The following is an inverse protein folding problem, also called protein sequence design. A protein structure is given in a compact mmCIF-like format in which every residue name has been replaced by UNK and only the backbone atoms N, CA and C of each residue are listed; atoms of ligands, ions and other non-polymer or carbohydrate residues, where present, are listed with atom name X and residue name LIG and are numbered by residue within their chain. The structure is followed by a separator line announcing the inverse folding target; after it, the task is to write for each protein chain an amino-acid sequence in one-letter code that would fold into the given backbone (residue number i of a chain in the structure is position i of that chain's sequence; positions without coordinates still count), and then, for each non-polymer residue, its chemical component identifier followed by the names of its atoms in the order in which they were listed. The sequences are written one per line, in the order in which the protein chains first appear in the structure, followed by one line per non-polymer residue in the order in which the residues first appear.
data_IF_008301271588
#
_entry.id   IF_008301271588
#
_cell.length_a   1.000
_cell.length_b   1.000
_cell.length_c   1.000
_cell.angle_alpha   90.00
_cell.angle_beta   90.00
_cell.angle_gamma   90.00
#
_symmetry.space_group_name_H-M   'P 1'
#
loop_
_entity.id
_entity.type
_entity.pdbx_description
1 polymer ?
#
# COMPACT_ATOMS: atom_id res chain seq x y z
N UNK A 1 -40.56 11.45 -31.16
CA UNK A 1 -40.13 12.82 -30.89
C UNK A 1 -39.50 12.63 -29.21
N UNK A 2 -38.41 11.33 -28.84
CA UNK A 2 -38.08 11.14 -27.88
C UNK A 2 -36.45 10.65 -28.00
N UNK A 3 -35.77 10.92 -28.92
CA UNK A 3 -34.42 11.16 -29.32
C UNK A 3 -33.94 11.66 -28.69
N UNK A 4 -33.59 13.11 -28.01
CA UNK A 4 -32.44 13.71 -27.16
C UNK A 4 -32.23 13.13 -26.04
N UNK A 5 -33.34 12.87 -24.97
CA UNK A 5 -33.41 12.39 -23.49
C UNK A 5 -32.76 11.46 -23.27
N UNK A 6 -33.09 10.35 -23.99
CA UNK A 6 -32.02 9.36 -24.15
C UNK A 6 -30.43 9.12 -24.33
N UNK A 7 -30.24 10.09 -25.48
CA UNK A 7 -28.48 10.41 -25.46
C UNK A 7 -28.18 11.60 -24.25
N UNK A 8 -28.92 12.31 -23.24
CA UNK A 8 -28.12 13.19 -22.40
C UNK A 8 -27.87 11.97 -20.85
N UNK A 9 -29.12 11.18 -21.22
CA UNK A 9 -28.79 9.97 -19.86
C UNK A 9 -28.39 9.23 -19.68
N UNK A 10 -27.49 8.83 -21.22
CA UNK A 10 -26.32 8.05 -21.36
C UNK A 10 -25.28 8.77 -21.27
N UNK A 11 -25.06 9.75 -21.68
CA UNK A 11 -23.44 10.93 -21.52
C UNK A 11 -23.67 10.87 -19.67
N UNK A 12 -24.71 11.08 -19.06
CA UNK A 12 -24.53 11.29 -17.93
C UNK A 12 -24.08 10.13 -17.25
N UNK A 13 -24.61 8.86 -17.37
CA UNK A 13 -24.12 7.67 -16.75
C UNK A 13 -22.76 7.35 -17.25
N UNK A 14 -22.19 7.91 -18.42
CA UNK A 14 -20.68 6.94 -18.83
C UNK A 14 -20.13 8.11 -18.27
N UNK A 15 -20.23 9.24 -17.66
CA UNK A 15 -19.27 9.76 -16.80
C UNK A 15 -19.23 9.18 -15.65
N UNK A 16 -20.54 8.89 -15.00
CA UNK A 16 -20.34 7.92 -13.81
C UNK A 16 -19.14 6.36 -13.79
N UNK A 17 -19.11 5.67 -15.09
CA UNK A 17 -18.27 4.95 -15.20
C UNK A 17 -16.46 4.94 -15.38
N UNK A 18 -16.14 6.17 -15.29
CA UNK A 18 -15.27 6.32 -15.18
C UNK A 18 -14.03 6.49 -14.12
N UNK A 19 -15.09 5.70 -12.75
CA UNK A 19 -13.96 5.32 -11.65
C UNK A 19 -12.52 4.58 -11.97
N UNK A 20 -12.01 5.08 -12.81
CA UNK A 20 -10.65 4.48 -13.10
C UNK A 20 -9.72 4.01 -11.84
N UNK A 21 -8.89 2.87 -11.52
CA UNK A 21 -8.30 2.75 -10.58
C UNK A 21 -7.59 3.78 -10.23
N UNK A 22 -7.52 4.77 -9.53
CA UNK A 22 -6.57 5.08 -9.32
C UNK A 22 -5.32 4.92 -8.81
N UNK A 23 -4.61 5.10 -9.50
CA UNK A 23 -2.79 4.26 -9.23
C UNK A 23 -2.37 4.84 -7.67
N UNK A 24 -1.77 3.97 -6.98
CA UNK A 24 -1.49 4.01 -6.02
C UNK A 24 -0.29 5.16 -5.44
N UNK A 25 -0.64 5.99 -4.22
CA UNK A 25 0.23 6.90 -4.31
C UNK A 25 1.55 6.40 -3.83
N UNK A 26 3.08 6.54 -4.24
CA UNK A 26 4.24 6.00 -3.39
C UNK A 26 3.78 5.62 -2.10
N UNK A 27 3.48 7.10 -1.22
CA UNK A 27 3.16 6.83 0.35
C UNK A 27 2.30 5.59 0.65
N UNK A 28 1.23 5.46 -0.09
CA UNK A 28 0.00 4.45 0.20
C UNK A 28 1.31 2.79 -0.31
N UNK A 29 1.85 2.68 -1.18
CA UNK A 29 2.37 1.52 -1.54
C UNK A 29 3.39 1.39 -0.40
N UNK A 30 4.56 2.49 0.08
CA UNK A 30 5.29 2.33 0.83
C UNK A 30 4.65 1.62 2.30
N UNK A 31 3.18 2.24 2.83
CA UNK A 31 2.35 1.89 3.71
C UNK A 31 1.89 0.29 3.58
N UNK A 32 1.00 0.04 2.88
CA UNK A 32 1.08 -1.39 2.47
C UNK A 32 2.25 -2.33 2.66
N UNK A 33 3.26 -2.32 2.13
CA UNK A 33 4.72 -3.28 2.44
C UNK A 33 5.11 -3.04 3.25
N UNK A 34 5.27 -1.99 4.14
CA UNK A 34 6.28 -1.99 5.09
C UNK A 34 5.38 -3.08 6.70
N UNK A 35 4.32 -2.99 7.08
CA UNK A 35 4.13 -4.06 7.92
C UNK A 35 4.86 -5.91 7.56
N UNK A 36 4.80 -6.03 6.49
CA UNK A 36 5.19 -7.35 6.23
C UNK A 36 6.82 -7.63 6.08
N UNK A 37 7.34 -6.47 6.66
CA UNK A 37 9.26 -6.28 6.72
C UNK A 37 9.59 -6.37 8.21
N UNK A 38 10.28 -7.83 8.18
CA UNK A 38 10.88 -7.98 9.80
C UNK A 38 12.34 -7.55 9.56
N UNK A 39 12.55 -7.52 11.02
CA UNK A 39 14.09 -7.70 11.55
C UNK A 39 14.35 -9.48 11.62
N UNK A 40 15.15 -9.76 10.62
CA UNK A 40 15.93 -11.14 10.99
C UNK A 40 17.55 -11.59 12.18
N UNK A 41 17.49 -12.11 13.33
CA UNK A 41 18.34 -12.19 13.95
C UNK A 41 18.67 -13.69 13.74
N UNK A 42 20.11 -13.97 13.32
CA UNK A 42 20.67 -15.09 13.96
C UNK A 42 21.98 -14.78 14.88
N UNK A 43 21.69 -16.15 15.79
CA UNK A 43 22.43 -15.97 16.83
C UNK A 43 23.36 -17.46 17.13
N UNK A 44 24.37 -17.26 18.10
CA UNK A 44 24.68 -18.47 18.71
C UNK A 44 24.86 -18.24 19.62
N UNK A 45 24.98 -19.06 20.60
CA UNK A 45 24.80 -18.92 22.21
C UNK A 45 25.32 -20.14 22.63
N UNK A 46 25.21 -20.21 23.88
CA UNK A 46 25.81 -21.81 24.44
C UNK A 46 26.34 -21.43 25.70
N UNK A 47 26.24 -22.16 26.72
CA UNK A 47 27.00 -22.71 27.77
C UNK A 47 28.92 -22.85 27.48
N UNK A 48 29.60 -22.37 28.39
CA UNK A 48 31.29 -22.42 28.65
C UNK A 48 31.31 -23.00 29.91
N UNK A 49 32.09 -24.06 29.92
CA UNK A 49 32.38 -24.16 31.51
C UNK A 49 34.32 -24.32 31.68
N UNK A 50 34.64 -22.82 32.48
CA UNK A 50 35.64 -22.41 32.40
C UNK A 50 36.43 -22.95 33.80
N UNK A 51 37.86 -22.43 33.82
CA UNK A 51 38.21 -23.21 35.45
C UNK A 51 38.96 -21.34 35.86
N UNK A 52 38.16 -21.09 37.16
CA UNK A 52 38.78 -19.42 37.25
C UNK A 52 39.39 -19.54 38.65
N UNK A 53 40.76 -19.52 38.68
CA UNK A 53 41.76 -19.67 40.15
C UNK A 53 41.25 -20.89 40.55
N UNK A 54 41.23 -21.88 39.64
CA UNK A 54 40.86 -23.61 40.45
C UNK A 54 39.23 -23.56 40.47
N UNK A 55 38.67 -22.98 40.36
CA UNK A 55 37.01 -23.14 40.80
C UNK A 55 36.59 -23.35 39.49
N UNK A 56 35.69 -24.27 39.28
CA UNK A 56 35.01 -24.81 37.84
C UNK A 56 33.73 -23.83 37.72
N UNK A 57 33.05 -23.25 36.86
CA UNK A 57 32.17 -22.46 36.34
C UNK A 57 31.76 -22.74 34.89
N UNK A 58 30.59 -22.72 34.63
CA UNK A 58 29.50 -23.12 33.49
C UNK A 58 28.66 -21.99 33.40
N UNK A 59 28.97 -21.32 32.52
CA UNK A 59 28.17 -19.77 32.30
C UNK A 59 27.84 -19.89 30.82
N UNK A 60 26.66 -18.91 30.30
CA UNK A 60 25.79 -18.86 29.13
C UNK A 60 26.71 -17.00 28.93
N UNK A 61 27.82 -17.10 27.76
CA UNK A 61 28.08 -15.97 27.59
C UNK A 61 26.99 -14.82 26.98
N UNK A 62 27.07 -13.61 26.57
CA UNK A 62 26.75 -13.19 25.23
C UNK A 62 26.56 -13.61 24.20
N UNK A 63 26.22 -14.01 23.49
CA UNK A 63 25.51 -14.34 21.90
C UNK A 63 26.35 -13.73 21.23
N UNK A 64 26.65 -14.52 20.23
CA UNK A 64 27.48 -13.92 19.01
C UNK A 64 26.11 -13.60 18.73
N UNK A 65 26.10 -12.44 17.52
CA UNK A 65 25.22 -11.97 16.78
C UNK A 65 25.06 -11.32 15.40
N UNK A 66 24.31 -11.94 14.20
CA UNK A 66 24.32 -11.17 13.39
C UNK A 66 23.05 -10.75 12.69
N UNK A 67 22.19 -10.00 12.05
CA UNK A 67 21.15 -9.42 11.86
C UNK A 67 20.68 -9.07 10.20
N UNK A 68 19.50 -8.81 9.64
CA UNK A 68 19.86 -8.43 8.66
C UNK A 68 17.93 -8.10 8.72
N UNK A 69 16.96 -7.64 6.98
CA UNK A 69 15.90 -7.91 6.86
C UNK A 69 15.52 -9.18 6.55
N UNK A 70 13.85 -9.58 6.31
CA UNK A 70 13.17 -10.39 5.75
C UNK A 70 11.61 -9.49 5.73
N UNK A 71 11.12 -10.06 4.76
CA UNK A 71 9.67 -10.15 4.43
C UNK A 71 8.83 -11.29 4.33
N UNK A 72 7.68 -11.39 4.82
CA UNK A 72 6.32 -12.54 4.21
C UNK A 72 6.10 -12.85 3.45
N UNK A 73 5.85 -13.81 2.56
CA UNK A 73 5.19 -14.06 1.55
C UNK A 73 4.35 -15.28 1.53
N UNK A 74 3.79 -15.40 2.88
CA UNK A 74 2.39 -16.11 3.07
C UNK A 74 2.28 -15.77 4.86
N UNK A 75 0.91 -15.54 4.76
CA UNK A 75 -0.33 -15.11 6.39
C UNK A 75 0.27 -16.33 7.38
N UNK A 76 0.78 -17.75 6.75
CA UNK A 76 0.86 -18.36 7.58
C UNK A 76 2.89 -18.69 8.16
N UNK A 77 3.37 -17.69 7.87
CA UNK A 77 4.67 -17.19 8.44
C UNK A 77 5.94 -17.62 7.32
N UNK A 78 5.70 -17.69 6.20
CA UNK A 78 6.84 -17.86 5.76
C UNK A 78 7.39 -16.95 4.89
N UNK A 79 9.05 -16.65 5.40
CA UNK A 79 9.09 -15.43 5.28
C UNK A 79 10.57 -15.92 4.55
N UNK A 80 11.22 -14.61 3.34
CA UNK A 80 12.27 -14.63 2.44
C UNK A 80 13.46 -13.91 3.18
N UNK A 81 14.74 -14.19 3.56
CA UNK A 81 15.83 -13.62 3.82
C UNK A 81 16.92 -13.66 2.72
N UNK A 82 18.08 -13.14 3.23
CA UNK A 82 19.67 -13.78 2.44
C UNK A 82 20.08 -14.53 3.21
N UNK A 83 20.83 -15.73 2.35
CA UNK A 83 20.93 -16.87 3.07
C UNK A 83 22.57 -16.88 3.99
N UNK A 84 23.78 -14.78 3.87
CA UNK A 84 24.07 -14.93 4.44
C UNK A 84 23.76 -14.30 5.89
N UNK A 85 22.44 -13.58 6.13
CA UNK A 85 22.21 -13.33 7.06
C UNK A 85 21.62 -14.78 8.28
N UNK A 86 21.76 -15.61 8.11
CA UNK A 86 21.40 -16.89 8.95
C UNK A 86 22.61 -18.02 8.97
N UNK A 87 23.43 -17.23 8.44
CA UNK A 87 24.95 -18.66 7.79
C UNK A 87 25.38 -18.71 9.32
N UNK A 88 25.66 -18.20 10.21
CA UNK A 88 26.45 -17.70 11.74
C UNK A 88 25.30 -19.50 12.47
N UNK A 89 23.98 -19.42 12.33
CA UNK A 89 23.08 -20.21 12.79
C UNK A 89 22.69 -21.42 11.82
N UNK A 90 23.18 -20.89 10.66
CA UNK A 90 22.65 -22.62 9.48
C UNK A 90 24.50 -23.56 9.66
N UNK A 91 25.38 -22.79 9.54
CA UNK A 91 26.89 -23.15 9.41
C UNK A 91 27.79 -22.70 10.50
N UNK A 92 27.34 -22.52 11.64
CA UNK A 92 28.57 -22.04 12.93
C UNK A 92 29.86 -22.43 12.88
N UNK A 93 30.48 -21.52 12.51
CA UNK A 93 32.10 -21.84 11.99
C UNK A 93 32.92 -22.45 13.44
N UNK A 94 32.71 -23.58 13.93
CA UNK A 94 32.58 -24.13 15.15
C UNK A 94 33.51 -23.38 15.84
N UNK A 95 35.08 -23.87 15.60
CA UNK A 95 36.44 -23.11 16.18
C UNK A 95 36.32 -22.32 16.26
N UNK A 96 35.96 -21.19 15.04
CA UNK A 96 35.92 -19.66 15.74
C UNK A 96 34.98 -19.40 16.98
N UNK A 97 33.43 -19.85 16.56
CA UNK A 97 32.64 -19.85 17.41
C UNK A 97 32.95 -20.10 18.70
N UNK A 98 33.46 -21.17 19.01
CA UNK A 98 33.83 -21.60 20.63
C UNK A 98 35.17 -20.57 21.33
N UNK A 99 36.16 -20.50 20.41
CA UNK A 99 36.94 -19.04 20.48
C UNK A 99 36.16 -18.12 21.14
N UNK A 100 35.19 -17.41 20.58
CA UNK A 100 34.67 -16.07 20.61
C UNK A 100 33.44 -16.66 21.87
N UNK A 101 33.13 -17.48 22.26
CA UNK A 101 32.41 -17.49 23.55
C UNK A 101 33.15 -17.62 24.51
N UNK A 102 34.00 -18.49 24.45
CA UNK A 102 35.50 -18.47 25.47
C UNK A 102 35.54 -17.00 25.86
N UNK A 103 36.58 -16.48 24.99
CA UNK A 103 36.78 -15.00 24.96
C UNK A 103 35.86 -14.16 26.22
N UNK A 104 34.47 -14.52 25.61
CA UNK A 104 33.54 -13.47 26.29
C UNK A 104 33.10 -13.90 27.53
N UNK A 105 33.16 -15.28 27.96
CA UNK A 105 32.97 -15.81 28.82
C UNK A 105 33.89 -15.49 30.18
N UNK A 106 35.30 -16.07 29.71
CA UNK A 106 36.22 -15.53 30.50
C UNK A 106 36.73 -13.74 30.82
N UNK A 107 36.32 -13.08 29.87
CA UNK A 107 36.36 -11.48 29.59
C UNK A 107 35.80 -11.29 30.98
N UNK A 108 33.98 -11.85 31.54
CA UNK A 108 33.32 -11.30 31.97
C UNK A 108 33.36 -12.24 33.30
N UNK A 109 34.05 -13.75 33.68
CA UNK A 109 33.95 -14.14 34.79
C UNK A 109 34.92 -14.25 35.20
N UNK A 110 36.20 -14.53 34.75
CA UNK A 110 37.80 -14.84 35.26
C UNK A 110 38.56 -13.81 35.52
N UNK A 111 38.65 -12.96 34.09
CA UNK A 111 39.93 -11.82 34.02
C UNK A 111 39.71 -10.75 34.88
N UNK A 112 38.25 -10.53 35.56
CA UNK A 112 38.45 -9.51 36.64
C UNK A 112 39.09 -10.28 37.95
N UNK A 113 39.08 -10.88 38.86
CA UNK A 113 39.80 -11.58 39.83
C UNK A 113 41.17 -12.03 39.51
N UNK A 114 41.59 -12.26 37.96
CA UNK A 114 43.08 -12.66 37.48
C UNK A 114 43.70 -11.15 37.42
N UNK A 115 43.05 -10.15 37.19
CA UNK A 115 43.68 -8.97 36.99
C UNK A 115 44.23 -7.67 38.77
N UNK A 116 42.65 -8.43 39.86
CA UNK A 116 42.88 -8.09 41.14
C UNK A 116 44.15 -8.21 41.95
N UNK A 117 44.38 -10.19 41.31
CA UNK A 117 45.21 -10.48 41.76
C UNK A 117 46.66 -10.01 41.89
N UNK A 118 46.96 -10.06 40.56
CA UNK A 118 48.33 -9.39 40.17
C UNK A 118 48.05 -7.66 40.19
N UNK A 119 47.46 -6.51 40.66
CA UNK A 119 47.46 -5.29 41.31
C UNK A 119 47.06 -4.50 39.78
N UNK A 120 46.32 -4.73 38.60
CA UNK A 120 46.07 -4.47 37.86
C UNK A 120 44.48 -4.04 37.60
N UNK A 121 44.33 -2.73 37.38
CA UNK A 121 42.87 -2.30 37.06
C UNK A 121 42.60 -2.71 35.56
N UNK A 122 41.56 -2.81 35.08
CA UNK A 122 40.62 -3.13 33.96
C UNK A 122 41.02 -2.18 32.41
N UNK A 123 41.71 -2.37 31.86
CA UNK A 123 42.00 -1.49 30.65
C UNK A 123 43.70 -0.99 30.84
N UNK A 124 44.22 -1.19 32.31
CA UNK A 124 45.55 -0.70 32.42
C UNK A 124 46.31 -1.05 31.57
N UNK A 125 46.23 -2.51 31.56
CA UNK A 125 47.56 -3.32 30.50
C UNK A 125 46.92 -4.01 29.38
N UNK A 126 46.20 -3.68 27.76
CA UNK A 126 45.56 -4.48 27.20
C UNK A 126 46.27 -5.67 26.56
N UNK A 127 47.46 -5.70 26.63
CA UNK A 127 48.25 -6.67 25.82
C UNK A 127 48.49 -7.99 27.10
N UNK A 128 48.41 -7.35 28.63
CA UNK A 128 48.24 -8.66 29.47
C UNK A 128 47.04 -9.08 29.56
N UNK A 129 45.89 -8.38 29.10
CA UNK A 129 44.69 -9.03 29.09
C UNK A 129 44.32 -10.18 28.31
N UNK A 130 44.58 -9.30 26.46
CA UNK A 130 45.01 -10.29 25.64
C UNK A 130 45.40 -11.44 26.22
N UNK A 131 46.62 -11.35 26.25
CA UNK A 131 47.48 -12.78 26.58
C UNK A 131 47.22 -13.89 27.22
N UNK A 132 46.10 -13.32 28.22
CA UNK A 132 45.55 -14.45 29.16
C UNK A 132 44.21 -14.99 28.70
N UNK A 133 43.54 -14.28 28.07
CA UNK A 133 42.44 -14.65 26.86
C UNK A 133 42.76 -15.52 26.34
N UNK A 134 43.81 -15.36 25.45
CA UNK A 134 43.95 -16.33 24.54
C UNK A 134 44.81 -17.55 25.00
N UNK A 135 45.63 -17.27 25.90
CA UNK A 135 45.60 -18.81 27.24
C UNK A 135 44.70 -19.40 27.74
N UNK A 136 43.54 -18.86 28.10
CA UNK A 136 42.49 -19.08 28.24
C UNK A 136 41.54 -19.75 27.08
N UNK A 137 41.65 -19.13 26.22
CA UNK A 137 41.13 -19.86 24.60
C UNK A 137 41.81 -20.83 24.21
N UNK A 138 42.87 -21.42 24.71
CA UNK A 138 44.21 -22.38 23.94
C UNK A 138 43.83 -23.29 25.29
N UNK A 139 43.53 -23.12 26.29
CA UNK A 139 43.64 -24.41 27.16
C UNK A 139 42.04 -24.81 27.23
N UNK A 140 41.14 -23.94 27.03
CA UNK A 140 39.50 -24.72 26.90
C UNK A 140 39.39 -26.07 25.72
N UNK A 141 39.30 -27.01 26.17
CA UNK A 141 38.62 -27.90 25.09
C UNK A 141 37.63 -27.51 24.36
N UNK A 142 36.98 -28.14 23.35
CA UNK A 142 35.90 -27.88 22.76
C UNK A 142 34.70 -28.29 23.45
N UNK A 143 35.11 -29.58 23.90
CA UNK A 143 33.52 -30.39 25.07
C UNK A 143 33.18 -29.45 26.48
N UNK A 144 34.01 -28.80 26.04
CA UNK A 144 33.53 -27.69 27.15
C UNK A 144 32.39 -26.87 27.00
N UNK A 145 32.36 -26.81 25.77
CA UNK A 145 31.59 -25.99 24.92
C UNK A 145 30.18 -26.47 24.05
N UNK A 146 29.30 -25.75 24.34
CA UNK A 146 27.89 -26.05 23.61
C UNK A 146 27.66 -24.99 22.56
N UNK A 147 26.98 -25.06 21.67
CA UNK A 147 27.14 -24.33 20.51
C UNK A 147 25.30 -24.09 20.16
N UNK A 148 24.35 -23.59 21.22
CA UNK A 148 23.27 -23.09 20.59
C UNK A 148 22.95 -22.15 19.75
N UNK A 149 22.99 -22.42 18.47
CA UNK A 149 22.27 -21.86 16.86
C UNK A 149 20.81 -21.39 17.05
N UNK A 150 20.32 -20.03 16.74
CA UNK A 150 19.01 -19.70 16.81
C UNK A 150 18.90 -18.66 16.07
N UNK A 151 17.66 -18.89 14.85
CA UNK A 151 17.20 -17.69 14.38
C UNK A 151 15.61 -17.24 14.97
N UNK A 152 15.82 -15.96 15.25
CA UNK A 152 14.56 -15.20 15.16
C UNK A 152 14.06 -14.03 14.26
N UNK A 153 12.92 -13.87 14.16
CA UNK A 153 11.95 -12.75 13.52
C UNK A 153 11.33 -11.81 14.29
N UNK A 154 12.01 -10.00 14.37
CA UNK A 154 11.36 -9.26 15.15
C UNK A 154 10.57 -8.13 14.31
N UNK A 155 9.30 -8.40 15.01
CA UNK A 155 8.47 -7.26 13.90
C UNK A 155 8.12 -6.13 14.16
N UNK A 156 7.49 -5.27 13.43
CA UNK A 156 7.94 -3.72 14.03
C UNK A 156 7.01 -3.03 15.12
N UNK A 157 5.89 -4.10 15.59
CA UNK A 157 5.79 -3.85 16.93
C UNK A 157 6.33 -4.70 18.24
N UNK A 158 7.84 -4.96 17.52
CA UNK A 158 8.87 -5.47 18.55
C UNK A 158 8.90 -6.58 18.99
N UNK A 159 7.88 -7.51 18.55
CA UNK A 159 7.86 -9.07 18.68
C UNK A 159 8.48 -9.87 18.44
N UNK A 160 8.89 -10.64 19.19
CA UNK A 160 9.96 -11.39 18.85
C UNK A 160 9.78 -12.79 18.54
N UNK A 161 9.86 -13.58 17.37
CA UNK A 161 8.92 -15.32 16.95
C UNK A 161 10.46 -15.65 16.87
N UNK A 162 10.71 -16.90 17.35
CA UNK A 162 11.41 -18.18 16.80
C UNK A 162 11.26 -18.83 15.52
N UNK A 163 12.17 -18.38 14.91
CA UNK A 163 11.92 -18.97 13.67
C UNK A 163 13.13 -20.13 13.16
N UNK A 164 12.53 -21.12 12.57
CA UNK A 164 13.25 -22.05 11.40
C UNK A 164 14.08 -22.18 10.47
N UNK A 165 15.06 -22.54 10.15
CA UNK A 165 15.69 -22.40 8.48
C UNK A 165 14.82 -23.48 7.83
N UNK A 166 13.67 -23.24 6.94
CA UNK A 166 13.04 -24.41 6.01
C UNK A 166 14.19 -24.92 4.64
N UNK A 167 14.39 -23.84 4.54
CA UNK A 167 15.52 -24.07 3.00
C UNK A 167 16.29 -23.18 3.30
N UNK A 168 17.74 -23.02 2.42
CA UNK A 168 18.84 -22.81 2.52
C UNK A 168 19.87 -22.78 1.36
N UNK A 169 20.46 -21.72 0.77
CA UNK A 169 21.28 -21.70 -0.11
C UNK A 169 22.31 -20.35 0.33
N UNK A 170 23.21 -21.28 0.32
CA UNK A 170 24.95 -19.85 0.78
C UNK A 170 24.70 -18.91 0.07
N UNK A 171 25.65 -18.43 0.40
CA UNK A 171 26.13 -16.95 -0.13
C UNK A 171 27.09 -17.66 -1.35
N UNK A 172 27.11 -16.65 -2.76
CA UNK A 172 28.63 -17.48 -3.19
C UNK A 172 29.65 -17.24 -2.63
N UNK A 173 30.38 -18.10 -2.27
CA UNK A 173 32.38 -17.74 -1.61
C UNK A 173 32.92 -18.73 -1.80
N UNK A 174 34.00 -18.53 -2.50
CA UNK A 174 35.21 -19.24 -2.60
C UNK A 174 35.13 -19.86 -4.17
N UNK A 175 36.21 -21.73 -4.17
CA UNK A 175 35.83 -22.09 -5.36
C UNK A 175 34.77 -22.86 -5.72
N UNK A 176 33.50 -22.79 -5.27
CA UNK A 176 32.39 -23.83 -5.60
C UNK A 176 30.94 -23.41 -5.14
N UNK A 177 31.27 -22.12 -6.09
CA UNK A 177 30.29 -20.80 -6.20
C UNK A 177 28.50 -21.31 -6.75
N UNK A 178 27.85 -21.93 -6.45
CA UNK A 178 26.62 -22.52 -6.59
C UNK A 178 25.37 -21.90 -5.68
N UNK A 179 25.78 -20.72 -5.03
CA UNK A 179 24.83 -20.52 -3.58
C UNK A 179 24.23 -19.16 -4.33
N UNK A 180 22.98 -19.28 -3.99
CA UNK A 180 21.61 -18.16 -4.28
C UNK A 180 21.97 -17.02 -3.46
N UNK A 181 22.28 -17.10 -2.48
CA UNK A 181 22.14 -16.08 -1.24
C UNK A 181 21.02 -16.14 -0.27
N UNK A 182 19.74 -17.23 -0.48
CA UNK A 182 18.58 -16.93 0.07
C UNK A 182 18.64 -18.07 1.07
N UNK A 183 17.63 -17.99 1.87
CA UNK A 183 17.15 -18.67 2.78
C UNK A 183 15.32 -18.35 3.56
N UNK A 184 14.91 -19.40 3.43
CA UNK A 184 13.44 -19.32 3.60
C UNK A 184 12.82 -19.70 4.74
N UNK A 185 12.71 -18.96 6.12
CA UNK A 185 12.74 -19.16 7.15
C UNK A 185 10.67 -19.52 7.50
N UNK A 186 10.57 -20.01 8.67
CA UNK A 186 9.44 -20.46 9.26
C UNK A 186 8.94 -19.87 10.72
N UNK A 187 8.25 -18.75 10.74
CA UNK A 187 7.70 -18.93 12.08
C UNK A 187 6.41 -19.00 12.14
N UNK A 188 5.99 -19.54 13.61
CA UNK A 188 4.18 -19.79 13.63
C UNK A 188 3.84 -18.99 14.02
N UNK A 189 2.99 -18.58 12.94
CA UNK A 189 2.15 -16.96 13.00
C UNK A 189 1.05 -17.47 11.92
N UNK A 190 0.05 -16.44 12.40
CA UNK A 190 -1.25 -16.83 11.21
C UNK A 190 -1.90 -15.27 11.32
N UNK A 191 -2.26 -14.87 9.64
CA UNK A 191 -2.97 -13.55 8.95
C UNK A 191 -1.44 -12.75 9.06
N UNK A 192 -0.09 -13.34 8.74
CA UNK A 192 0.58 -11.80 8.56
C UNK A 192 0.89 -11.12 7.77
N UNK A 193 1.29 -9.97 7.88
CA UNK A 193 1.21 -9.34 6.41
C UNK A 193 2.17 -9.84 5.18
N UNK A 194 1.71 -9.39 4.20
CA UNK A 194 2.58 -10.49 2.86
C UNK A 194 2.81 -9.59 2.09
N UNK A 195 3.95 -9.86 1.07
CA UNK A 195 4.45 -9.32 -0.33
C UNK A 195 3.62 -9.78 -1.36
N UNK A 196 3.41 -9.85 -2.48
CA UNK A 196 3.52 -10.09 -3.43
C UNK A 196 4.94 -10.43 -4.30
N UNK A 197 5.52 -11.44 -4.71
CA UNK A 197 6.61 -11.62 -5.37
C UNK A 197 5.79 -10.91 -7.11
N UNK A 198 6.82 -10.17 -7.65
CA UNK A 198 6.45 -9.33 -8.76
C UNK A 198 6.90 -9.96 -10.00
N UNK A 199 7.07 -9.10 -11.16
CA UNK A 199 8.19 -9.91 -12.07
C UNK A 199 9.10 -9.07 -12.29
N UNK A 200 10.53 -9.64 -11.96
CA UNK A 200 11.48 -9.08 -12.43
C UNK A 200 12.20 -9.36 -13.73
N UNK A 201 11.37 -10.07 -14.97
CA UNK A 201 11.88 -9.93 -16.27
C UNK A 201 10.90 -8.79 -16.98
N UNK A 202 10.35 -7.82 -16.44
CA UNK A 202 9.80 -7.02 -16.82
C UNK A 202 10.15 -5.15 -16.33
N UNK A 203 11.60 -5.28 -15.66
CA UNK A 203 12.04 -4.06 -14.83
C UNK A 203 12.99 -4.24 -15.79
N UNK A 204 13.17 -2.69 -16.09
CA UNK A 204 13.71 -1.92 -17.31
C UNK A 204 14.95 -0.98 -16.28
N UNK A 205 16.12 -0.68 -17.09
CA UNK A 205 17.09 0.22 -16.84
C UNK A 205 16.34 1.47 -16.56
N UNK A 206 16.48 2.42 -15.80
CA UNK A 206 15.35 3.74 -15.53
C UNK A 206 14.16 3.28 -14.28
N UNK A 207 13.78 2.00 -14.23
CA UNK A 207 12.80 2.03 -13.22
C UNK A 207 13.21 2.31 -12.18
N UNK A 208 11.76 2.68 -11.29
CA UNK A 208 11.97 3.24 -9.58
C UNK A 208 12.05 1.97 -8.71
N UNK A 209 12.75 1.83 -7.85
CA UNK A 209 12.25 0.79 -6.92
C UNK A 209 12.94 1.44 -5.58
N UNK A 210 12.09 1.11 -4.41
CA UNK A 210 12.16 1.37 -3.18
C UNK A 210 12.60 0.22 -2.64
N UNK A 211 13.62 0.38 -1.50
CA UNK A 211 13.90 -0.75 -0.83
C UNK A 211 13.73 -0.44 1.00
N UNK A 212 13.34 -1.87 1.48
CA UNK A 212 12.48 -1.54 2.56
C UNK A 212 13.30 -2.61 3.50
N UNK A 213 13.61 -1.80 4.79
CA UNK A 213 15.19 -2.78 5.67
C UNK A 213 15.16 -2.36 6.42
N UNK A 214 16.26 -2.53 7.32
CA UNK A 214 16.25 -2.70 9.02
C UNK A 214 18.11 -1.86 9.04
N UNK A 215 18.79 -0.65 8.34
CA UNK A 215 19.81 -0.41 8.58
C UNK A 215 20.66 -0.63 9.84
N UNK A 216 21.48 -1.71 10.14
CA UNK A 216 22.81 -1.52 11.54
C UNK A 216 22.67 -0.23 12.30
N UNK A 217 22.76 0.68 11.13
CA UNK A 217 23.55 2.00 12.07
C UNK A 217 21.71 2.66 12.85
N UNK A 218 20.55 2.24 12.20
CA UNK A 218 19.87 2.80 12.88
C UNK A 218 19.35 2.23 13.91
N UNK A 219 19.55 0.89 13.76
CA UNK A 219 18.97 -0.18 14.80
C UNK A 219 19.91 0.14 15.87
N UNK A 220 21.10 0.37 16.02
CA UNK A 220 22.54 0.91 16.79
C UNK A 220 22.56 1.84 17.38
N UNK A 221 21.53 3.31 16.75
CA UNK A 221 21.74 4.39 17.11
C UNK A 221 21.25 4.95 18.56
N UNK A 222 21.84 5.55 19.71
CA UNK A 222 22.01 5.35 20.73
C UNK A 222 20.23 6.59 21.22
N UNK A 223 20.48 7.46 20.14
CA UNK A 223 19.30 8.89 20.27
C UNK A 223 17.95 7.71 20.14
N UNK A 224 17.88 6.85 19.32
CA UNK A 224 16.27 6.03 18.85
C UNK A 224 16.28 5.29 20.44
N UNK A 225 14.83 5.86 20.79
CA UNK A 225 14.09 4.21 21.00
C UNK A 225 13.85 2.81 20.58
N UNK A 226 13.37 2.02 21.51
CA UNK A 226 13.54 0.91 21.15
C UNK A 226 12.30 0.64 20.19
N UNK A 227 11.24 1.52 20.07
CA UNK A 227 10.09 1.30 19.42
C UNK A 227 10.67 1.85 17.12
N UNK A 228 11.28 3.39 17.50
CA UNK A 228 12.01 3.56 16.52
C UNK A 228 12.67 2.67 15.83
N UNK A 229 13.36 2.24 16.52
CA UNK A 229 14.47 1.20 16.08
C UNK A 229 13.56 -0.35 15.12
N UNK A 230 12.86 -0.68 15.93
CA UNK A 230 11.84 -1.92 15.25
C UNK A 230 10.96 -1.34 13.88
N UNK A 231 11.16 0.28 13.54
CA UNK A 231 10.54 0.82 12.14
C UNK A 231 11.05 0.92 11.11
N UNK A 232 10.90 -0.29 10.00
CA UNK A 232 11.66 -0.39 8.85
C UNK A 232 11.67 0.94 8.50
N UNK A 233 12.98 1.46 7.79
CA UNK A 233 13.84 2.14 6.94
C UNK A 233 13.44 2.28 5.22
N UNK A 234 12.78 2.85 4.94
CA UNK A 234 12.56 2.89 3.36
C UNK A 234 13.70 3.74 2.67
N UNK A 235 14.26 3.50 1.56
CA UNK A 235 15.35 4.09 0.48
C UNK A 235 14.75 4.18 -1.04
N UNK A 236 15.30 4.76 -1.61
CA UNK A 236 14.32 4.96 -3.04
C UNK A 236 15.36 5.22 -3.97
N UNK A 237 15.24 4.38 -5.30
CA UNK A 237 16.43 4.87 -6.09
C UNK A 237 15.88 4.08 -7.61
N UNK A 238 16.70 3.44 -8.53
CA UNK A 238 16.33 3.20 -9.58
C UNK A 238 17.25 1.64 -10.05
N UNK A 239 16.91 1.28 -10.94
CA UNK A 239 17.32 0.21 -11.80
C UNK A 239 18.74 1.17 -12.81
N UNK A 240 20.01 0.62 -12.59
CA UNK A 240 20.93 1.28 -13.04
C UNK A 240 21.37 0.23 -14.11
N UNK A 241 21.56 -0.88 -14.06
CA UNK A 241 22.15 -1.78 -14.54
C UNK A 241 21.55 -3.64 -14.38
N UNK A 242 21.68 -4.53 -15.20
CA UNK A 242 21.83 -5.59 -15.36
C UNK A 242 23.22 -6.56 -15.41
N UNK A 243 23.38 -7.25 -14.23
CA UNK A 243 24.60 -8.06 -14.18
C UNK A 243 24.43 -9.58 -13.92
N UNK A 244 25.95 -10.02 -13.78
CA UNK A 244 25.72 -11.30 -13.52
C UNK A 244 26.79 -11.37 -11.83
N UNK A 245 26.36 -11.95 -11.39
CA UNK A 245 27.77 -12.44 -9.67
C UNK A 245 28.81 -13.30 -10.90
N UNK A 246 29.75 -13.72 -9.53
CA UNK A 246 30.83 -15.06 -10.03
C UNK A 246 30.09 -16.10 -10.19
N UNK A 247 28.92 -16.89 -10.17
CA UNK A 247 28.47 -17.87 -10.03
C UNK A 247 27.79 -17.99 -11.66
N UNK A 248 27.53 -16.43 -12.54
CA UNK A 248 26.63 -16.19 -13.22
C UNK A 248 25.35 -16.41 -13.60
N UNK A 249 24.90 -16.00 -11.77
CA UNK A 249 23.75 -15.98 -11.32
C UNK A 249 23.67 -13.99 -11.73
N UNK A 250 21.78 -13.98 -11.98
CA UNK A 250 21.37 -12.67 -12.90
C UNK A 250 21.02 -11.97 -11.30
N UNK A 251 21.64 -10.47 -11.27
CA UNK A 251 21.64 -9.57 -10.65
C UNK A 251 21.14 -8.34 -10.98
N UNK A 252 20.42 -7.59 -10.40
CA UNK A 252 19.80 -6.20 -10.49
C UNK A 252 20.54 -5.30 -9.77
N UNK A 253 21.16 -4.63 -10.58
CA UNK A 253 22.17 -3.03 -10.13
C UNK A 253 21.30 -1.91 -9.84
N UNK A 254 21.23 -1.72 -8.65
CA UNK A 254 20.10 -0.01 -8.20
C UNK A 254 21.10 1.15 -7.64
N UNK A 255 20.94 2.26 -7.47
CA UNK A 255 21.27 2.85 -6.40
C UNK A 255 20.55 3.16 -5.83
N UNK A 256 19.76 3.11 -5.50
CA UNK A 256 19.05 3.12 -3.66
C UNK A 256 20.03 2.67 -2.55
N UNK A 257 19.55 3.65 -2.04
CA UNK A 257 20.63 3.50 -1.04
C UNK A 257 20.30 1.96 0.11
N UNK A 258 21.59 1.76 0.14
CA UNK A 258 21.40 0.41 0.98
C UNK A 258 22.66 -0.01 1.77
N UNK A 259 22.53 -0.47 3.40
CA UNK A 259 24.04 -0.65 3.99
C UNK A 259 23.67 -1.96 4.95
N UNK A 260 24.51 -2.09 5.82
CA UNK A 260 24.30 -3.58 6.56
C UNK A 260 23.03 -3.36 7.40
N UNK A 261 22.42 -4.45 7.21
CA UNK A 261 20.92 -4.96 7.73
C UNK A 261 19.99 -4.45 6.72
N UNK A 262 20.09 -3.90 5.80
CA UNK A 262 19.20 -4.03 4.93
C UNK A 262 19.08 -4.78 4.04
N UNK A 263 20.30 -5.63 3.70
CA UNK A 263 19.65 -6.99 3.14
C UNK A 263 19.31 -8.33 3.71
N UNK A 264 18.29 -8.97 2.81
CA UNK A 264 17.40 -9.76 3.21
C UNK A 264 15.87 -9.12 2.66
N UNK A 265 15.89 -7.49 2.78
CA UNK A 265 14.91 -6.61 2.29
C UNK A 265 14.52 -6.65 1.00
N UNK A 266 12.86 -6.31 0.78
CA UNK A 266 12.54 -6.55 -0.27
C UNK A 266 12.72 -5.12 -1.34
N UNK A 267 13.21 -5.56 -2.38
CA UNK A 267 12.71 -4.26 -3.54
C UNK A 267 12.08 -3.87 -4.02
N UNK A 268 10.95 -3.10 -4.33
CA UNK A 268 9.84 -3.29 -4.50
C UNK A 268 9.75 -2.14 -6.00
N UNK A 269 8.93 -2.67 -7.06
CA UNK A 269 8.68 -1.26 -8.10
C UNK A 269 7.34 -0.56 -8.14
N UNK A 270 6.99 0.51 -8.61
CA UNK A 270 5.95 1.19 -8.70
C UNK A 270 4.70 1.06 -8.49
N UNK A 271 4.84 -0.59 -8.62
CA UNK A 271 3.04 -1.08 -8.13
C UNK A 271 3.25 -1.50 -6.75
N UNK A 272 4.43 -1.87 -5.94
CA UNK A 272 4.42 -2.30 -4.79
C UNK A 272 4.68 -3.76 -4.70
N UNK A 273 4.71 -4.27 -5.92
CA UNK A 273 5.35 -6.10 -6.12
C UNK A 273 6.64 -6.29 -5.87
N UNK A 274 7.52 -7.23 -5.67
CA UNK A 274 8.62 -7.53 -4.82
C UNK A 274 9.37 -7.79 -6.15
N UNK A 275 10.10 -7.50 -6.66
CA UNK A 275 11.12 -7.69 -7.86
C UNK A 275 12.12 -7.79 -7.14
N UNK A 276 12.34 -7.78 -6.37
CA UNK A 276 13.96 -9.01 -5.76
C UNK A 276 14.35 -8.43 -4.18
N UNK A 277 15.24 -9.16 -4.06
CA UNK A 277 15.97 -9.42 -2.71
C UNK A 277 17.09 -8.57 -2.75
N UNK A 278 17.16 -7.17 -1.57
CA UNK A 278 18.27 -6.70 -1.32
C UNK A 278 19.49 -7.32 -1.00
N UNK A 279 20.68 -7.88 -1.38
CA UNK A 279 21.78 -8.15 -0.90
C UNK A 279 23.06 -8.32 -0.87
N UNK A 280 23.96 -8.01 -1.12
CA UNK A 280 25.61 -6.68 -0.74
C UNK A 280 25.48 -5.66 -1.38
N UNK A 281 26.28 -5.11 -0.67
CA UNK A 281 26.42 -3.61 -0.73
C UNK A 281 27.80 -3.50 -1.28
N UNK A 282 28.19 -2.77 -2.49
CA UNK A 282 29.77 -2.57 -2.20
C UNK A 282 30.55 -2.17 -1.32
N UNK A 283 31.50 -2.73 -0.62
CA UNK A 283 32.60 -2.08 0.69
C UNK A 283 33.88 -1.73 -0.49
N UNK A 284 33.96 0.17 0.11
CA UNK A 284 35.40 0.28 -0.19
C UNK A 284 36.25 0.57 1.14
N UNK A 285 37.08 0.74 0.43
CA UNK A 285 38.24 0.92 1.97
C UNK A 285 38.06 1.69 2.95
N UNK A 286 36.81 2.62 2.96
CA UNK A 286 36.05 3.64 3.50
C UNK A 286 34.67 3.18 4.08
N UNK A 287 34.33 2.23 4.10
CA UNK A 287 32.63 1.18 4.33
C UNK A 287 32.08 1.04 3.29
N UNK A 288 31.09 1.58 2.99
CA UNK A 288 29.89 1.01 1.70
C UNK A 288 29.67 2.30 1.13
N UNK A 289 29.90 1.75 -0.20
CA UNK A 289 29.92 2.64 -0.92
C UNK A 289 28.65 2.74 -2.11
N UNK A 290 28.40 4.02 -1.59
CA UNK A 290 26.56 4.46 -2.25
C UNK A 290 26.49 4.08 -3.91
N UNK A 291 25.26 4.19 -4.22
CA UNK A 291 25.08 3.93 -5.31
C UNK A 291 25.55 2.60 -6.56
N UNK A 292 25.75 1.40 -5.60
CA UNK A 292 26.72 0.42 -6.36
C UNK A 292 25.27 -1.27 -5.22
N UNK A 293 24.34 -0.63 -5.41
CA UNK A 293 23.70 -2.25 -4.79
C UNK A 293 23.14 -3.10 -5.32
N UNK A 294 23.31 -4.34 -5.18
CA UNK A 294 22.65 -5.30 -5.80
C UNK A 294 20.89 -6.53 -5.23
N UNK A 295 20.44 -6.77 -5.98
CA UNK A 295 19.01 -7.17 -5.81
C UNK A 295 19.39 -8.65 -6.37
N UNK A 296 19.04 -9.46 -5.76
CA UNK A 296 18.87 -10.96 -5.97
C UNK A 296 17.56 -10.96 -7.05
N UNK A 297 17.17 -10.57 -8.08
CA UNK A 297 15.56 -11.26 -9.22
C UNK A 297 14.68 -11.87 -8.67
N UNK A 298 13.09 -11.57 -8.56
CA UNK A 298 12.11 -12.64 -7.96
C UNK A 298 12.38 -13.79 -8.68
N UNK A 299 12.44 -13.78 -9.97
CA UNK A 299 12.53 -14.58 -10.68
C UNK A 299 13.06 -15.99 -10.08
N UNK A 300 14.58 -15.61 -9.53
CA UNK A 300 15.86 -16.14 -8.70
C UNK A 300 15.10 -16.57 -7.37
N UNK A 301 14.13 -15.82 -6.72
CA UNK A 301 13.20 -16.03 -5.28
C UNK A 301 12.41 -16.94 -5.90
N UNK A 302 11.54 -17.12 -7.01
CA UNK A 302 10.64 -18.30 -7.49
C UNK A 302 11.27 -19.23 -7.75
N UNK A 303 12.36 -19.67 -8.26
CA UNK A 303 13.39 -20.88 -8.26
C UNK A 303 13.63 -21.51 -7.21
N UNK A 304 13.97 -20.46 -6.20
CA UNK A 304 14.77 -21.08 -4.91
C UNK A 304 13.47 -21.79 -4.10
N UNK A 305 12.31 -21.23 -3.97
CA UNK A 305 10.62 -21.66 -3.69
C UNK A 305 10.37 -23.21 -4.51
N UNK A 306 10.46 -23.09 -5.34
CA UNK A 306 9.99 -24.56 -6.11
C UNK A 306 10.52 -25.82 -5.31
N UNK A 307 9.61 -26.48 -5.24
CA UNK A 307 9.50 -27.50 -4.31
C UNK A 307 8.90 -27.49 -2.78
N UNK A 308 8.94 -26.18 -2.36
CA UNK A 308 8.26 -25.97 -1.13
C UNK A 308 6.98 -25.98 -0.93
N UNK A 309 6.18 -25.72 0.47
CA UNK A 309 5.18 -26.21 0.43
C UNK A 309 4.55 -24.79 0.67
N UNK A 310 5.52 -23.28 0.12
CA UNK A 310 4.86 -21.94 0.60
C UNK A 310 3.80 -22.01 -0.89
N UNK A 311 2.71 -21.53 0.06
CA UNK A 311 1.51 -20.76 -1.02
C UNK A 311 1.67 -19.42 -1.03
N UNK A 312 2.43 -18.75 -2.30
CA UNK A 312 2.61 -17.52 -2.56
C UNK A 312 1.08 -16.88 -3.15
N UNK A 313 0.08 -17.21 -3.50
CA UNK A 313 -1.21 -16.31 -3.46
C UNK A 313 -2.20 -16.70 -2.55
N UNK A 314 -1.76 -16.76 -1.50
CA UNK A 314 -2.61 -16.86 0.13
C UNK A 314 -2.69 -15.58 0.44
N UNK A 315 -4.51 -15.66 0.27
CA UNK A 315 -4.70 -13.96 0.61
C UNK A 315 -4.11 -13.69 2.60
N UNK A 316 -3.87 -12.88 2.81
CA UNK A 316 -3.30 -11.99 4.01
C UNK A 316 -4.96 -11.47 4.64
N UNK A 317 -5.30 -11.88 5.78
CA UNK A 317 -6.99 -11.39 6.16
C UNK A 317 -5.97 -9.78 6.74
N UNK A 318 -4.76 -9.74 7.20
CA UNK A 318 -4.23 -8.36 7.53
C UNK A 318 -3.97 -7.31 6.70
N UNK A 319 -3.49 -8.26 5.44
CA UNK A 319 -3.65 -7.26 4.04
C UNK A 319 -4.67 -6.67 3.97
N UNK A 320 -5.97 -7.91 3.52
CA UNK A 320 -6.92 -7.07 3.52
C UNK A 320 -7.85 -5.98 3.67
N UNK A 321 -7.56 -6.64 5.64
CA UNK A 321 -8.50 -5.01 6.14
C UNK A 321 -7.21 -3.53 6.21
N UNK A 322 -5.75 -3.66 6.03
CA UNK A 322 -4.79 -2.76 5.55
C UNK A 322 -5.13 -1.87 4.50
N UNK A 323 -5.02 -2.85 3.41
CA UNK A 323 -5.16 -1.87 2.41
C UNK A 323 -6.33 -1.74 2.13
N UNK A 324 -7.67 -2.28 2.48
CA UNK A 324 -8.99 -1.67 2.43
C UNK A 324 -9.40 -0.14 3.26
N UNK A 325 -8.49 -0.37 4.77
CA UNK A 325 -8.44 1.47 5.61
C UNK A 325 -7.52 1.91 4.88
N UNK A 326 -6.36 1.72 3.95
CA UNK A 326 -5.84 2.70 3.55
C UNK A 326 -5.79 3.59 2.15
N UNK A 327 -7.03 2.49 1.38
CA UNK A 327 -7.73 2.96 0.17
C UNK A 327 -9.14 3.93 1.00
N UNK A 328 -9.74 3.67 1.68
CA UNK A 328 -10.65 4.59 2.17
C UNK A 328 -9.67 5.36 3.03
N UNK A 329 -8.93 5.72 3.62
CA UNK A 329 -7.99 6.74 4.16
C UNK A 329 -7.44 7.83 2.83
N UNK A 330 -6.93 7.26 1.95
CA UNK A 330 -6.32 8.10 0.94
C UNK A 330 -7.18 8.58 0.46
N UNK A 331 -8.46 7.79 0.01
CA UNK A 331 -9.71 8.36 -0.75
C UNK A 331 -10.90 9.59 -0.09
N UNK A 332 -9.99 9.99 1.45
CA UNK A 332 -10.83 10.60 2.01
C UNK A 332 -12.16 10.22 2.99
N UNK A 333 -12.40 9.00 2.81
CA UNK A 333 -13.60 8.58 3.83
C UNK A 333 -13.14 8.12 4.39
N UNK A 334 -12.56 8.64 5.51
CA UNK A 334 -11.86 8.85 6.83
C UNK A 334 -12.71 7.44 8.19
N UNK A 335 -14.15 8.02 8.21
CA UNK A 335 -15.16 7.64 8.60
C UNK A 335 -15.48 6.09 8.54
N UNK A 336 -15.24 5.57 7.36
CA UNK A 336 -15.33 4.42 6.88
C UNK A 336 -14.15 3.53 6.57
N UNK A 337 -12.86 4.40 6.81
CA UNK A 337 -11.21 3.70 7.08
C UNK A 337 -11.40 3.21 8.78
N UNK A 338 -12.10 3.66 9.43
CA UNK A 338 -11.88 3.03 11.10
C UNK A 338 -12.21 1.79 11.12
N UNK A 339 -13.11 1.45 10.51
CA UNK A 339 -13.56 -0.38 11.08
C UNK A 339 -12.11 -1.09 10.30
N UNK A 340 -11.56 -1.28 8.92
CA UNK A 340 -10.69 -2.09 8.54
C UNK A 340 -9.49 -1.85 8.85
N UNK A 341 -9.26 -0.56 9.42
CA UNK A 341 -7.82 -0.07 10.18
C UNK A 341 -7.69 -0.63 11.63
N UNK A 342 -8.90 -0.39 12.30
CA UNK A 342 -9.60 -1.37 13.99
C UNK A 342 -8.89 -2.57 13.41
N UNK A 343 -9.39 -3.68 12.61
CA UNK A 343 -9.50 -5.11 12.06
C UNK A 343 -7.73 -5.35 11.92
N UNK A 344 -7.25 -4.50 11.17
CA UNK A 344 -5.91 -4.85 10.67
C UNK A 344 -5.35 -4.51 12.08
N UNK A 345 -5.42 -3.70 13.09
CA UNK A 345 -5.16 -3.76 14.42
C UNK A 345 -5.15 -4.57 15.36
N UNK A 346 -6.41 -5.31 15.50
CA UNK A 346 -6.54 -6.83 15.93
C UNK A 346 -6.32 -7.52 15.43
N UNK A 347 -5.30 -8.28 14.16
CA UNK A 347 -4.86 -9.28 13.48
C UNK A 347 -3.30 -9.01 13.91
N UNK A 348 -2.68 -7.65 13.86
CA UNK A 348 -1.44 -7.73 14.16
C UNK A 348 -1.49 -6.23 15.55
N UNK A 349 -1.31 -6.44 16.60
CA UNK A 349 -1.23 -5.19 17.22
C UNK A 349 -0.24 -4.64 17.29
N UNK A 350 -0.03 -3.08 17.83
CA UNK A 350 0.66 -2.05 17.97
C UNK A 350 1.83 -1.84 16.70
N UNK A 351 1.34 -2.25 15.82
CA UNK A 351 2.39 -1.96 14.29
C UNK A 351 2.00 -0.59 14.59
N UNK A 352 3.43 0.31 14.47
CA UNK A 352 3.63 1.64 14.77
C UNK A 352 2.65 2.67 13.81
N UNK A 353 2.95 2.25 11.99
CA UNK A 353 1.92 2.91 11.15
C UNK A 353 0.67 2.56 11.32
N UNK A 354 0.05 1.45 11.70
CA UNK A 354 -1.22 1.08 11.21
C UNK A 354 -1.78 1.84 12.74
N UNK A 355 -1.32 1.57 13.69
CA UNK A 355 -1.42 2.94 15.36
C UNK A 355 -1.40 4.18 14.66
N UNK A 356 -0.50 4.58 14.29
CA UNK A 356 -0.57 6.11 13.71
C UNK A 356 -1.62 6.82 12.26
N UNK A 357 -1.93 5.65 11.53
CA UNK A 357 -2.86 5.92 10.21
C UNK A 357 -4.06 5.50 11.16
N UNK A 358 -4.57 5.07 12.10
CA UNK A 358 -5.77 4.70 12.48
C UNK A 358 -6.34 6.32 13.75
N UNK A 359 -5.35 6.67 14.13
CA UNK A 359 -5.60 7.79 15.23
C UNK A 359 -5.81 8.97 14.05
N UNK A 360 -5.23 9.01 13.08
CA UNK A 360 -5.30 10.32 12.03
C UNK A 360 -6.85 10.20 11.35
N UNK A 361 -7.10 8.89 11.32
CA UNK A 361 -8.27 8.68 10.06
C UNK A 361 -9.04 8.86 11.72
N UNK A 362 -9.19 9.11 12.52
CA UNK A 362 -10.06 8.87 13.91
C UNK A 362 -10.36 10.33 14.04
N UNK A 363 -8.83 10.83 13.82
CA UNK A 363 -9.01 12.89 13.88
C UNK A 363 -9.24 13.39 12.88
N UNK A 364 -9.33 13.02 11.87
CA UNK A 364 -9.91 13.72 10.66
C UNK A 364 -11.21 13.40 10.51
N UNK A 365 -11.78 11.70 10.73
CA UNK A 365 -13.38 11.80 10.86
C UNK A 365 -14.22 12.93 11.77
N UNK A 366 -13.71 13.12 12.77
CA UNK A 366 -14.47 14.30 13.73
C UNK A 366 -14.81 15.34 13.14
N UNK A 367 -13.73 15.47 12.16
CA UNK A 367 -14.13 16.92 11.40
C UNK A 367 -14.76 16.82 10.19
N UNK A 368 -15.02 15.70 9.49
CA UNK A 368 -14.96 15.53 8.24
C UNK A 368 -17.22 16.04 8.75
N UNK A 369 -17.86 16.68 7.26
CA UNK A 369 -19.32 16.74 7.34
C UNK A 369 -19.83 15.68 7.37
N UNK A 370 -20.40 15.32 8.00
CA UNK A 370 -21.62 14.30 7.51
C UNK A 370 -22.15 13.85 6.19
N UNK A 371 -22.54 15.36 5.51
CA UNK A 371 -22.68 15.19 4.42
C UNK A 371 -21.35 15.90 3.23
N UNK A 372 -21.73 15.40 2.04
CA UNK A 372 -20.73 16.14 1.54
C UNK A 372 -21.31 17.09 0.79
N UNK A 373 -21.65 18.29 1.23
CA UNK A 373 -22.19 19.84 1.02
C UNK A 373 -21.92 20.06 -0.74
N UNK A 374 -20.72 19.65 -1.00
CA UNK A 374 -20.13 19.98 -2.57
C UNK A 374 -21.08 19.24 -3.54
N UNK A 375 -21.16 18.34 -2.88
CA UNK A 375 -22.37 17.27 -4.16
C UNK A 375 -23.33 17.36 -4.12
N UNK A 376 -23.89 17.47 -2.50
CA UNK A 376 -25.62 18.02 -2.64
C UNK A 376 -25.73 19.11 -3.12
N UNK A 377 -25.04 20.11 -2.92
CA UNK A 377 -25.30 21.61 -3.55
C UNK A 377 -24.89 21.59 -5.33
N UNK A 378 -24.49 20.87 -5.78
CA UNK A 378 -24.34 20.28 -6.67
C UNK A 378 -25.49 19.43 -7.86
N UNK A 379 -26.00 18.54 -7.06
CA UNK A 379 -27.31 17.69 -6.96
C UNK A 379 -28.42 18.89 -7.54
N UNK A 380 -28.64 19.85 -6.29
CA UNK A 380 -29.66 21.01 -6.23
C UNK A 380 -29.56 21.60 -7.42
N UNK A 381 -28.63 22.07 -7.72
CA UNK A 381 -28.00 22.87 -9.03
C UNK A 381 -28.55 22.47 -10.15
N UNK A 382 -28.30 21.30 -10.56
CA UNK A 382 -28.29 20.41 -11.79
C UNK A 382 -30.08 20.37 -11.38
N UNK A 383 -30.82 20.04 -10.44
CA UNK A 383 -32.34 19.95 -10.19
C UNK A 383 -32.77 20.91 -10.76
N UNK A 384 -32.07 22.03 -10.14
CA UNK A 384 -32.51 23.49 -10.49
C UNK A 384 -32.65 23.77 -12.23
N UNK A 385 -31.32 23.46 -12.66
CA UNK A 385 -31.83 23.50 -14.21
C UNK A 385 -32.09 22.88 -14.74
N UNK A 386 -32.48 21.57 -14.48
CA UNK A 386 -33.60 20.15 -15.09
C UNK A 386 -35.08 20.91 -15.05
N UNK A 387 -35.76 21.52 -13.94
CA UNK A 387 -36.67 22.09 -13.17
C UNK A 387 -37.03 23.22 -14.91
N UNK A 388 -35.92 23.77 -14.47
CA UNK A 388 -36.33 25.20 -15.40
C UNK A 388 -36.24 24.77 -16.62
N UNK A 389 -35.34 24.44 -16.94
CA UNK A 389 -35.72 23.33 -18.61
C UNK A 389 -37.06 23.00 -18.90
N UNK A 390 -37.64 22.18 -18.17
CA UNK A 390 -39.02 21.82 -17.91
C UNK A 390 -39.68 22.88 -18.31
N UNK A 391 -39.98 24.04 -17.17
CA UNK A 391 -40.59 25.24 -17.86
C UNK A 391 -40.46 25.95 -19.09
N UNK A 392 -39.10 25.83 -19.54
CA UNK A 392 -39.04 26.70 -20.60
C UNK A 392 -39.38 25.80 -21.91
N UNK A 393 -39.60 24.52 -21.86
CA UNK A 393 -40.00 23.59 -22.72
C UNK A 393 -41.26 23.66 -22.62
N UNK A 394 -41.96 23.33 -21.76
CA UNK A 394 -43.92 23.77 -21.06
C UNK A 394 -44.20 24.84 -21.90
N UNK A 395 -43.78 26.42 -21.77
CA UNK A 395 -43.70 27.74 -22.27
C UNK A 395 -43.31 27.52 -23.76
N UNK A 396 -42.80 26.85 -24.01
CA UNK A 396 -42.57 26.62 -25.82
C UNK A 396 -43.83 26.01 -26.08
N UNK A 397 -44.07 25.11 -25.72
CA UNK A 397 -45.11 23.50 -26.12
C UNK A 397 -46.40 24.80 -26.12
N UNK A 398 -46.82 25.23 -24.96
CA UNK A 398 -48.09 26.50 -25.30
C UNK A 398 -47.63 27.42 -25.90
N UNK A 399 -46.83 28.13 -26.41
CA UNK A 399 -46.66 28.89 -27.76
C UNK A 399 -46.41 28.68 -28.77
N UNK A 400 -46.54 27.40 -29.45
CA UNK A 400 -46.26 26.71 -30.61
C UNK A 400 -47.52 27.12 -31.24
N UNK A 401 -48.94 27.08 -30.79
CA UNK A 401 -49.76 28.01 -31.51
C UNK A 401 -50.65 29.20 -31.59
N UNK A 402 -49.68 29.73 -30.56
CA UNK A 402 -50.34 31.51 -30.44
C UNK A 402 -50.10 32.16 -31.51
N UNK A 403 -50.48 33.28 -32.13
CA UNK A 403 -50.29 34.10 -33.29
C UNK A 403 -50.72 35.29 -32.55
N UNK A 404 -49.47 36.38 -33.10
CA UNK A 404 -49.63 37.74 -32.11
C UNK A 404 -51.20 38.29 -32.98
N UNK A 405 -52.01 39.23 -32.59
CA UNK A 405 -53.05 40.21 -32.93
C UNK A 405 -52.22 41.00 -34.20
N UNK A 406 -51.54 41.68 -34.24
CA UNK A 406 -50.94 41.90 -35.34
C UNK A 406 -50.63 41.20 -36.71
N UNK A 407 -50.80 39.89 -36.05
CA UNK A 407 -49.97 39.00 -37.28
C UNK A 407 -51.20 38.59 -37.75
N UNK A 408 -52.19 38.26 -37.00
CA UNK A 408 -53.84 38.19 -37.07
C UNK A 408 -54.35 38.97 -38.33
N UNK A 409 -54.26 40.36 -37.58
CA UNK A 409 -54.51 41.89 -38.80
C UNK A 409 -53.86 41.49 -40.18
N UNK A 410 -52.87 41.14 -40.21
CA UNK A 410 -52.49 41.04 -41.40
C UNK A 410 -52.73 39.92 -42.52
N UNK A 411 -52.77 38.61 -41.71
CA UNK A 411 -53.35 37.92 -42.21
C UNK A 411 -54.68 37.79 -42.78
N UNK A 412 -55.85 38.75 -41.76
CA UNK A 412 -56.93 38.97 -42.62
C UNK A 412 -57.05 39.95 -43.64
N UNK A 413 -55.65 41.10 -44.09
CA UNK A 413 -56.01 41.87 -45.12
C UNK A 413 -55.08 41.11 -46.35
N UNK A 414 -54.53 39.50 -46.18
CA UNK A 414 -54.16 38.93 -46.98
C UNK A 414 -55.73 38.19 -48.05
N UNK A 415 -54.58 37.90 -49.70
CA UNK A 415 -55.44 36.82 -50.39
C UNK A 415 -56.83 35.76 -50.07
N UNK A 416 -56.19 34.97 -49.09
CA UNK A 416 -56.32 33.83 -48.36
C UNK A 416 -56.72 34.17 -46.86
N UNK A 417 -57.93 34.87 -46.16
CA UNK A 417 -58.17 35.59 -44.83
C UNK A 417 -58.32 34.25 -44.39
N UNK A 418 -58.04 34.12 -42.39
CA UNK A 418 -58.35 33.05 -42.20
C UNK A 418 -59.59 33.15 -41.34
N UNK A 419 -59.84 31.52 -41.12
CA UNK A 419 -61.34 31.25 -40.72
C UNK A 419 -61.05 32.42 -39.43
N UNK A 420 -61.99 32.78 -38.45
CA UNK A 420 -61.61 33.69 -36.98
C UNK A 420 -63.06 32.64 -36.12
N UNK A 421 -62.26 32.05 -35.21
CA UNK A 421 -63.78 31.14 -34.06
C UNK A 421 -63.05 32.61 -32.33
N UNK A 422 -64.26 32.73 -32.44
CA UNK A 422 -64.96 33.12 -31.40
C UNK A 422 -65.11 32.05 -30.07
N UNK A 423 -64.26 31.31 -29.40
CA UNK A 423 -64.08 30.35 -28.65
C UNK A 423 -64.55 30.77 -26.92
N UNK A 424 -65.25 32.17 -27.04
CA UNK A 424 -64.79 32.88 -25.22
C UNK A 424 -66.08 32.19 -24.36
N UNK A 425 -65.77 31.62 -23.46
CA UNK A 425 -67.18 31.60 -22.76
C UNK A 425 -67.81 32.14 -22.94
N UNK A 426 -69.38 31.47 -22.66
CA UNK A 426 -70.87 32.22 -23.20
C UNK A 426 -71.01 33.84 -21.45
N UNK A 427 -70.43 33.62 -20.63
CA UNK A 427 -70.24 35.05 -20.11
C UNK A 427 -69.27 35.89 -20.63
N UNK A 428 -68.61 35.45 -20.86
CA UNK A 428 -67.42 36.30 -21.31
C UNK A 428 -67.59 37.01 -22.82
N UNK A 429 -68.18 36.19 -23.59
CA UNK A 429 -69.05 37.14 -24.58
C UNK A 429 -69.95 37.67 -24.54
N UNK A 430 -70.49 37.48 -24.02
CA UNK A 430 -71.69 38.54 -23.10
C UNK A 430 -71.29 39.57 -22.63
N UNK A 431 -70.42 40.13 -21.76
CA UNK A 431 -69.88 41.08 -21.20
C UNK A 431 -69.19 41.65 -21.85
N UNK A 432 -68.52 41.38 -23.28
CA UNK A 432 -67.89 41.83 -24.18
C UNK A 432 -68.22 42.76 -24.97
N UNK A 433 -68.57 44.22 -25.43
CA UNK A 433 -68.98 44.74 -26.75
C UNK A 433 -68.08 44.42 -28.26
N UNK A 434 -66.76 44.68 -27.77
CA UNK A 434 -65.81 43.59 -28.62
C UNK A 434 -65.41 42.63 -29.42
N UNK A 435 -65.67 42.50 -30.76
CA UNK A 435 -65.92 41.50 -31.29
C UNK A 435 -64.49 41.27 -32.77
N UNK A 436 -63.90 40.14 -33.01
CA UNK A 436 -63.40 40.54 -34.36
C UNK A 436 -64.52 40.26 -35.40
N UNK A 437 -64.39 40.88 -36.44
CA UNK A 437 -65.55 41.34 -37.77
C UNK A 437 -65.44 40.02 -38.26
N UNK A 438 -66.36 39.30 -38.61
CA UNK A 438 -66.29 37.87 -39.37
C UNK A 438 -66.35 36.68 -38.36
N UNK A 439 -66.35 36.79 -37.42
CA UNK A 439 -65.79 35.73 -36.20
C UNK A 439 -67.06 34.98 -36.13
N UNK A 440 -66.63 33.62 -36.40
CA UNK A 440 -67.49 32.89 -35.57
C UNK A 440 -67.87 32.37 -34.23
N UNK A 441 -68.93 32.18 -33.94
CA UNK A 441 -68.93 31.93 -32.64
C UNK A 441 -69.00 30.07 -32.56
N UNK A 442 -68.29 29.91 -31.55
CA UNK A 442 -68.30 28.54 -31.39
C UNK A 442 -67.80 28.06 -29.71
N UNK A 443 -68.79 27.33 -28.96
CA UNK A 443 -68.52 26.93 -27.66
C UNK A 443 -67.98 25.76 -27.45
N UNK A 444 -67.73 25.68 -26.41
CA UNK A 444 -67.20 24.13 -26.12
C UNK A 444 -68.16 23.27 -25.91
N UNK A 445 -69.53 23.35 -25.80
CA UNK A 445 -70.50 22.20 -26.01
C UNK A 445 -71.23 22.13 -27.10
N UNK A 446 -71.01 23.19 -28.14
CA UNK A 446 -71.19 22.99 -29.28
C UNK A 446 -70.16 21.78 -30.31
N UNK A 447 -68.98 21.66 -29.47
CA UNK A 447 -67.92 20.65 -29.94
C UNK A 447 -68.12 19.35 -29.26
N UNK A 448 -68.32 18.81 -27.88
CA UNK A 448 -68.63 18.79 -27.45
C UNK A 448 -69.71 17.40 -27.74
N UNK A 449 -70.79 17.71 -27.93
CA UNK A 449 -72.25 17.12 -27.94
C UNK A 449 -72.37 16.49 -29.54
N UNK A 450 -71.39 16.34 -30.53
CA UNK A 450 -71.40 15.92 -31.64
C UNK A 450 -72.28 17.03 -32.97
N UNK A 451 -72.37 18.16 -31.54
CA UNK A 451 -72.77 19.56 -32.28
C UNK A 451 -72.41 19.80 -33.41
N UNK A 452 -73.24 20.96 -34.31
CA UNK A 452 -72.49 21.39 -35.41
C UNK A 452 -71.52 22.09 -35.84
N UNK A 453 -70.64 21.43 -36.53
CA UNK A 453 -68.88 21.36 -36.69
C UNK A 453 -69.25 23.07 -37.92
N UNK A 454 -68.44 24.01 -36.98
CA UNK A 454 -68.47 25.28 -37.59
C UNK A 454 -68.21 25.07 -39.33
N UNK A 455 -69.08 25.51 -40.40
CA UNK A 455 -68.85 25.40 -41.83
C UNK A 455 -67.78 26.19 -42.15
N UNK A 456 -66.31 25.71 -41.77
CA UNK A 456 -65.02 25.94 -42.62
C UNK A 456 -64.33 25.16 -42.94
N UNK A 457 -64.38 25.67 -44.31
CA UNK A 457 -63.24 24.68 -45.17
C UNK A 457 -61.99 24.31 -44.70
N UNK A 458 -62.01 23.00 -44.55
CA UNK A 458 -60.81 22.29 -43.87
C UNK A 458 -59.11 22.74 -44.54
N UNK A 459 -59.21 23.35 -45.19
CA UNK A 459 -57.71 23.52 -45.89
C UNK A 459 -58.08 25.01 -45.30
N UNK A 460 -58.21 25.93 -45.30
CA UNK A 460 -58.42 26.76 -44.24
C UNK A 460 -57.70 27.12 -42.99
N UNK A 461 -56.60 28.06 -43.00
CA UNK A 461 -56.17 28.06 -41.79
C UNK A 461 -57.43 28.88 -40.86
N UNK A 462 -57.31 28.16 -39.75
CA UNK A 462 -58.20 28.75 -38.23
C UNK A 462 -57.49 29.18 -37.38
N UNK A 463 -57.94 30.28 -36.87
CA UNK A 463 -57.58 31.40 -35.49
C UNK A 463 -58.50 31.29 -34.68
N UNK A 464 -58.45 30.58 -33.32
CA UNK A 464 -59.21 30.44 -32.43
C UNK A 464 -58.91 32.02 -31.36
N UNK A 465 -60.19 32.46 -31.27
CA UNK A 465 -59.84 33.43 -29.72
C UNK A 465 -60.17 33.31 -28.69
N UNK A 466 -59.67 33.37 -27.06
CA UNK A 466 -60.47 33.44 -26.55
C UNK A 466 -59.99 34.47 -25.55
N UNK A 467 -60.45 35.42 -24.36
CA UNK A 467 -60.32 35.84 -23.34
C UNK A 467 -59.83 35.51 -21.98
#
# INVERSE_FOLDING_TARGET
MCRPLVTLLAILLGLAAHAGAQDLTLQEIILRAKPAVAVVVAEVGGQVTLRCGGVEKTVSPVPYRESGSGFFLSPRGWLVTNGHVVVVAQEPPRRWMTAHLVEKAFRAECLPGLLTRRGLAPGERPEVEDGLVREAVAATPADRVTLEPTVSVILQNGARLAARIAKYSAPARGEGMSGRDLALLRVEASDMPTLALGDSGAVKIGDKISVIGFPTVVMTHELLSATAKAQASVTHGSVSSFKQDRANQPVIQTDAAAEAGTSGGPALNADGAVVGVMTFVTQGDGGAVQGFNFVIPSAAVRDFLSGTTVALDETSRFNAAWHAGLADFFSGSYSRAARPLAEANRLLPEVPDVLRITAEAMARAKTQPLLPWGQVGGALVLAGFAGYGVLLWRRRQRNLFRISPSEVARLLEGTEPPAILDVRETTAYERSPVRIPRSLRVTLGDLDDGGKRPAVDQKRLVVAYCT
#
